data_IF_285503578540
#
_entry.id   IF_285503578540
#
_cell.length_a   1.000
_cell.length_b   1.000
_cell.length_c   1.000
_cell.angle_alpha   90.00
_cell.angle_beta   90.00
_cell.angle_gamma   90.00
#
_symmetry.space_group_name_H-M   'P 1'
#
loop_
_entity.id
_entity.type
_entity.pdbx_description
1 polymer ?
#
# COMPACT_ATOMS: atom_id res chain seq x y z
N UNK A 1 0.10 -8.97 -16.01
CA UNK A 1 1.32 -8.44 -15.71
C UNK A 1 1.37 -8.75 -14.07
N UNK A 2 2.12 -8.42 -13.19
CA UNK A 2 1.63 -8.21 -11.36
C UNK A 2 1.76 -6.81 -10.81
N UNK A 3 0.88 -6.67 -10.16
CA UNK A 3 0.55 -5.25 -9.46
C UNK A 3 1.85 -4.71 -9.31
N UNK A 4 2.02 -3.91 -9.45
CA UNK A 4 3.61 -3.14 -9.46
C UNK A 4 3.89 -1.76 -8.10
N UNK A 5 4.00 -2.29 -7.25
CA UNK A 5 4.67 -0.47 -6.13
C UNK A 5 5.26 0.07 -6.59
N UNK A 6 4.57 1.72 -6.75
CA UNK A 6 5.51 2.74 -6.79
C UNK A 6 6.72 3.17 -6.67
N UNK A 7 6.78 2.48 -5.38
CA UNK A 7 8.29 2.32 -4.80
C UNK A 7 8.41 1.31 -3.79
N UNK A 8 9.99 0.53 -4.35
CA UNK A 8 10.46 -0.56 -3.70
C UNK A 8 10.52 -0.42 -1.84
N UNK A 9 10.66 0.78 -1.85
CA UNK A 9 10.48 0.76 0.43
C UNK A 9 9.66 1.85 0.24
N UNK A 10 8.64 2.18 1.60
CA UNK A 10 7.88 3.16 2.07
C UNK A 10 8.39 3.13 3.84
N UNK A 11 8.79 4.56 3.92
CA UNK A 11 8.85 4.99 4.82
C UNK A 11 8.20 6.09 5.59
N UNK A 12 7.80 6.29 6.86
CA UNK A 12 7.09 7.42 7.35
C UNK A 12 7.80 7.14 8.95
N UNK A 13 7.91 8.34 9.16
CA UNK A 13 8.09 8.91 10.76
C UNK A 13 6.42 9.20 11.40
N UNK A 14 6.34 8.54 12.79
CA UNK A 14 5.22 8.87 13.58
C UNK A 14 5.22 9.77 14.85
N UNK A 15 4.66 10.37 15.09
CA UNK A 15 4.59 11.02 16.21
C UNK A 15 3.84 9.87 17.53
N UNK A 16 4.92 9.91 18.42
CA UNK A 16 4.14 8.94 19.53
C UNK A 16 3.07 9.24 19.98
N UNK A 17 2.03 10.23 20.42
CA UNK A 17 1.23 10.89 20.85
C UNK A 17 0.57 11.00 19.46
N UNK A 18 -0.01 10.03 18.28
CA UNK A 18 -1.12 10.60 17.38
C UNK A 18 -2.01 9.26 17.58
N UNK A 19 -3.53 10.01 17.80
CA UNK A 19 -4.65 9.45 18.02
C UNK A 19 -4.56 7.96 17.18
N UNK A 20 -5.44 7.18 17.81
CA UNK A 20 -5.51 5.64 16.89
C UNK A 20 -6.59 6.43 15.63
N UNK A 21 -6.01 5.66 14.62
CA UNK A 21 -6.85 5.42 12.89
C UNK A 21 -6.43 6.68 12.62
N UNK A 22 -5.00 7.56 13.02
CA UNK A 22 -4.39 8.30 12.47
C UNK A 22 -3.81 7.91 11.17
N UNK A 23 -3.74 8.23 9.86
CA UNK A 23 -3.26 7.29 8.50
C UNK A 23 -1.82 8.29 8.79
N UNK A 24 -1.25 6.89 8.38
CA UNK A 24 0.56 6.53 8.73
C UNK A 24 0.81 7.31 7.16
N UNK A 25 0.40 6.19 6.07
CA UNK A 25 1.08 6.02 4.64
C UNK A 25 0.03 5.42 4.03
N UNK A 26 0.38 6.45 2.16
CA UNK A 26 -0.40 5.97 1.03
C UNK A 26 0.45 5.04 0.04
N UNK A 27 -0.01 3.87 0.41
CA UNK A 27 0.70 3.10 -1.04
C UNK A 27 0.19 2.74 -2.06
N UNK A 28 0.57 2.57 -3.11
CA UNK A 28 -0.08 2.59 -4.78
C UNK A 28 0.56 1.33 -5.65
N UNK A 29 -0.13 0.92 -5.65
CA UNK A 29 0.56 -0.81 -6.50
C UNK A 29 -0.31 -0.38 -8.29
N UNK A 30 -0.09 -0.55 -9.32
CA UNK A 30 -0.44 -0.29 -10.50
C UNK A 30 -0.01 -1.37 -11.18
N UNK A 31 -1.17 -2.28 -11.68
CA UNK A 31 -1.38 -3.49 -12.60
C UNK A 31 -1.93 -3.15 -14.36
N UNK A 32 -1.08 -3.29 -15.12
CA UNK A 32 -1.65 -2.69 -17.11
C UNK A 32 -2.59 -3.40 -17.14
N UNK A 33 -2.99 -4.57 -16.94
CA UNK A 33 -4.17 -5.75 -17.42
C UNK A 33 -5.39 -5.05 -17.16
N UNK A 34 -5.90 -5.64 -18.48
CA UNK A 34 -8.10 -5.42 -18.46
C UNK A 34 -8.54 -5.82 -17.77
N UNK A 35 -9.44 -5.24 -17.04
CA UNK A 35 -10.95 -6.16 -16.39
C UNK A 35 -10.53 -6.49 -15.03
N UNK A 36 -10.75 -7.70 -14.71
CA UNK A 36 -10.56 -8.53 -13.42
C UNK A 36 -9.42 -8.84 -13.15
N UNK A 37 -8.48 -8.78 -14.38
CA UNK A 37 -6.80 -9.12 -14.05
C UNK A 37 -6.34 -8.05 -13.61
N UNK A 38 -6.38 -6.45 -13.72
CA UNK A 38 -5.70 -5.44 -13.16
C UNK A 38 -6.78 -4.79 -12.34
N UNK A 39 -7.30 -5.35 -11.43
CA UNK A 39 -7.61 -5.37 -9.48
C UNK A 39 -6.66 -5.52 -8.48
N UNK A 40 -6.33 -4.46 -8.14
CA UNK A 40 -5.54 -4.58 -7.39
C UNK A 40 -6.11 -4.68 -5.84
N UNK A 41 -5.48 -5.62 -4.91
CA UNK A 41 -6.43 -6.09 -3.71
C UNK A 41 -5.32 -5.45 -2.88
N UNK A 42 -5.25 -4.91 -1.10
CA UNK A 42 -4.13 -4.97 -0.32
C UNK A 42 -4.22 -5.52 0.60
N UNK A 43 -3.24 -5.94 1.51
CA UNK A 43 -3.16 -7.02 2.42
C UNK A 43 -2.35 -6.80 3.55
N UNK A 44 -1.84 -6.68 4.56
CA UNK A 44 -0.97 -6.70 5.51
C UNK A 44 -0.69 -8.33 5.87
N UNK A 45 0.76 -8.50 5.98
CA UNK A 45 1.18 -9.68 6.71
C UNK A 45 1.16 -9.74 8.52
N UNK A 46 0.41 -10.17 8.93
CA UNK A 46 0.46 -10.38 10.56
C UNK A 46 0.77 -12.04 10.81
N UNK A 47 2.36 -11.52 11.42
CA UNK A 47 2.85 -13.11 11.90
C UNK A 47 2.56 -13.66 13.31
#
# INVERSE_FOLDING_TARGET
EAPAFQQPEYEAQVMENLPAGSPVLQVLALDRDLGANGQVSYGGLSG
#
